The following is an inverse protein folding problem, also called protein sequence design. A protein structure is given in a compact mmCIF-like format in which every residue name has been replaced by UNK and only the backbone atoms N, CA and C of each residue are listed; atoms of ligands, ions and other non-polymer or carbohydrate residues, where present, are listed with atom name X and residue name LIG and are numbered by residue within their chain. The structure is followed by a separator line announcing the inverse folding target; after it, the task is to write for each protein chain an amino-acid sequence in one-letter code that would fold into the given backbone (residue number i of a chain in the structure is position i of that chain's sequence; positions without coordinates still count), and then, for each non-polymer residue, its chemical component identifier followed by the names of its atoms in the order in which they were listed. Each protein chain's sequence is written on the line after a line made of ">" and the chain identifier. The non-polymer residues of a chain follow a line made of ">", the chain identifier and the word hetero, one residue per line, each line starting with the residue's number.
data_IF_774225432533
#
_entry.id   IF_774225432533
#
_cell.length_a   1.000
_cell.length_b   1.000
_cell.length_c   1.000
_cell.angle_alpha   90.00
_cell.angle_beta   90.00
_cell.angle_gamma   90.00
#
_symmetry.space_group_name_H-M   'P 1'
#
loop_
_entity.id
_entity.type
_entity.pdbx_description
1 polymer ?
#
# COMPACT_ATOMS: atom_id res chain seq x y z
N UNK A 1 2.39 -19.35 0.88
CA UNK A 1 1.80 -19.37 2.18
C UNK A 1 0.04 -18.61 1.52
N UNK A 2 -0.70 -19.33 2.05
CA UNK A 2 -2.04 -18.92 1.26
C UNK A 2 -2.32 -17.41 1.47
N UNK A 3 -3.07 -17.16 0.00
CA UNK A 3 -3.62 -15.94 0.17
C UNK A 3 -4.28 -15.25 1.48
N UNK A 4 -5.18 -15.68 1.90
CA UNK A 4 -5.72 -15.44 3.10
C UNK A 4 -4.93 -15.15 4.24
N UNK A 5 -3.67 -15.91 4.34
CA UNK A 5 -2.70 -15.63 5.75
C UNK A 5 -1.95 -14.90 5.49
N UNK A 6 -1.67 -14.42 3.90
CA UNK A 6 -1.19 -13.61 4.03
C UNK A 6 -1.95 -11.94 4.14
N UNK A 7 -2.87 -12.21 3.56
CA UNK A 7 -3.55 -10.50 3.57
C UNK A 7 -4.17 -10.48 4.92
N UNK A 8 -4.33 -11.30 6.03
CA UNK A 8 -4.24 -11.18 7.34
C UNK A 8 -3.55 -10.28 8.52
N UNK A 9 -1.88 -11.33 7.39
CA UNK A 9 -0.59 -10.49 8.29
C UNK A 9 -0.44 -9.13 7.63
N UNK A 10 -0.77 -8.85 6.60
CA UNK A 10 -0.67 -7.26 5.71
C UNK A 10 -1.60 -6.30 6.72
N UNK A 11 -2.57 -6.87 6.64
CA UNK A 11 -3.84 -6.05 7.13
C UNK A 11 -3.44 -5.78 8.74
N UNK A 12 -3.53 -6.90 9.57
CA UNK A 12 -2.67 -6.52 10.87
C UNK A 12 -2.06 -5.85 11.14
N UNK A 13 -0.77 -5.30 10.54
CA UNK A 13 0.43 -4.50 10.39
C UNK A 13 -0.22 -2.81 9.89
N UNK A 14 -0.68 -2.78 8.81
CA UNK A 14 -0.81 -1.95 8.15
C UNK A 14 -1.80 -1.22 8.36
N UNK A 15 -3.35 -2.20 8.66
CA UNK A 15 -4.85 -0.93 9.14
C UNK A 15 -4.25 -0.16 10.56
N UNK A 16 -3.51 -0.20 11.65
CA UNK A 16 -3.03 0.88 11.98
C UNK A 16 -2.40 2.10 12.08
N UNK A 17 -1.75 2.30 10.35
CA UNK A 17 -1.33 3.09 9.86
C UNK A 17 -2.58 3.76 8.60
N UNK A 18 -3.10 2.81 8.03
CA UNK A 18 -4.00 3.44 6.89
C UNK A 18 -5.47 3.68 7.22
N UNK A 19 -5.84 3.13 8.34
CA UNK A 19 -6.91 3.66 8.79
C UNK A 19 -7.33 4.82 9.39
N UNK A 20 -6.53 5.36 10.01
CA UNK A 20 -6.34 6.68 10.97
C UNK A 20 -6.11 7.49 9.88
N UNK A 21 -5.54 7.43 8.45
CA UNK A 21 -4.77 8.06 7.64
C UNK A 21 -5.98 8.41 6.57
N UNK A 22 -7.66 7.62 6.80
CA UNK A 22 -8.88 7.76 5.98
C UNK A 22 -8.98 6.70 4.71
N UNK A 23 -8.02 5.53 5.04
CA UNK A 23 -8.38 4.36 4.08
C UNK A 23 -9.69 3.17 4.83
N UNK A 24 -9.98 2.20 4.12
CA UNK A 24 -10.52 0.98 4.87
C UNK A 24 -9.19 -0.09 5.16
N UNK A 25 -10.06 -0.99 6.15
CA UNK A 25 -9.15 -1.20 6.40
C UNK A 25 -8.98 -3.09 5.48
N UNK A 26 -8.10 -3.68 5.36
CA UNK A 26 -7.21 -4.02 4.06
C UNK A 26 -8.25 -5.34 3.83
N UNK A 27 -8.66 -5.40 2.23
CA UNK A 27 -9.59 -6.44 1.57
C UNK A 27 -8.57 -7.03 0.73
N UNK A 28 -9.11 -8.39 1.52
CA UNK A 28 -8.28 -9.63 0.87
C UNK A 28 -9.65 -10.99 0.56
N UNK A 29 -9.57 -11.70 -0.31
CA UNK A 29 -10.25 -12.61 -0.33
C UNK A 29 -9.50 -13.73 -1.48
N UNK A 30 -9.92 -15.03 -2.02
CA UNK A 30 -9.37 -16.14 -2.18
C UNK A 30 -9.78 -15.67 -4.23
N UNK A 31 -10.08 -14.73 -4.66
CA UNK A 31 -10.92 -14.41 -5.87
C UNK A 31 -10.13 -13.50 -6.75
N UNK A 32 -8.55 -12.69 -7.09
CA UNK A 32 -8.18 -12.11 -7.94
C UNK A 32 -7.43 -12.91 -9.36
N UNK A 33 -7.55 -13.28 -10.09
CA UNK A 33 -7.26 -13.77 -10.97
C UNK A 33 -5.80 -14.34 -11.23
N UNK A 34 -5.85 -15.18 -10.20
CA UNK A 34 -4.98 -16.22 -9.14
C UNK A 34 -4.07 -17.00 -9.97
N UNK A 35 -3.41 -15.91 -10.96
CA UNK A 35 -1.79 -16.38 -11.46
C UNK A 35 -1.13 -16.88 -10.42
N UNK A 36 -1.24 -18.28 -10.44
CA UNK A 36 -0.75 -19.14 -9.39
C UNK A 36 0.00 -18.93 -7.73
N UNK A 37 -0.92 -18.62 -7.11
CA UNK A 37 -1.04 -18.19 -6.29
C UNK A 37 -0.79 -16.90 -5.34
N UNK A 38 0.13 -16.48 -6.33
CA UNK A 38 -0.49 -14.51 -5.71
C UNK A 38 -1.49 -14.21 -4.60
N UNK A 39 -0.86 -13.03 -3.65
CA UNK A 39 -1.80 -12.44 -2.87
C UNK A 39 -1.92 -10.99 -3.08
N UNK A 40 -3.53 -10.43 -3.39
CA UNK A 40 -3.24 -9.02 -3.75
C UNK A 40 -4.23 -8.42 -2.50
N UNK A 41 -4.04 -7.07 -1.50
CA UNK A 41 -4.41 -6.69 -0.52
C UNK A 41 -4.74 -4.72 -0.90
N UNK A 42 -5.82 -5.05 -0.83
CA UNK A 42 -6.07 -3.45 -1.06
C UNK A 42 -6.38 -2.38 -0.14
N UNK A 43 -6.34 -1.63 -0.18
CA UNK A 43 -7.20 -0.75 1.00
C UNK A 43 -7.70 1.19 0.22
N UNK A 44 -8.87 0.99 -0.03
CA UNK A 44 -9.28 2.01 -0.76
C UNK A 44 -9.29 3.57 0.58
N UNK A 45 -9.48 4.47 -0.13
CA UNK A 45 -9.97 5.90 0.96
C UNK A 45 -10.62 6.48 -0.22
N UNK A 46 -11.83 7.48 0.33
CA UNK A 46 -12.22 8.03 -0.99
C UNK A 46 -11.11 9.28 -0.97
N UNK A 47 -11.41 9.72 -2.61
CA UNK A 47 -10.91 10.67 -3.19
C UNK A 47 -10.94 11.49 -2.53
N UNK A 48 -12.30 12.45 -2.40
CA UNK A 48 -12.17 13.62 -1.75
C UNK A 48 -12.06 14.09 -0.58
N UNK A 49 -12.09 13.01 0.56
CA UNK A 49 -11.25 12.91 1.84
C UNK A 49 -9.65 12.76 1.84
N UNK A 50 -9.80 11.66 1.11
CA UNK A 50 -8.06 11.81 0.58
C UNK A 50 -6.99 13.00 0.68
N UNK A 51 -7.79 13.49 -0.93
CA UNK A 51 -7.22 14.78 -1.44
C UNK A 51 -7.31 16.07 -0.32
N UNK A 52 -7.99 16.11 0.08
CA UNK A 52 -8.46 17.45 1.77
C UNK A 52 -7.46 17.20 2.41
N UNK A 53 -7.03 15.83 2.63
CA UNK A 53 -6.55 15.17 3.90
C UNK A 53 -4.61 15.02 4.20
N UNK A 54 -4.64 14.46 2.44
CA UNK A 54 -3.24 14.46 1.98
C UNK A 54 -2.71 15.68 0.52
N UNK A 55 -3.02 16.38 0.44
CA UNK A 55 -3.02 17.60 -0.31
C UNK A 55 -1.62 17.86 -0.83
N UNK A 56 -0.87 17.07 -0.22
CA UNK A 56 0.93 17.22 -0.64
C UNK A 56 0.69 15.45 -1.63
N UNK A 57 0.55 14.63 -1.40
CA UNK A 57 0.59 13.59 -2.24
C UNK A 57 0.15 14.41 -4.02
N UNK A 58 0.95 13.85 -4.24
CA UNK A 58 0.72 13.39 -6.51
C UNK A 58 -0.53 12.69 -6.35
N UNK A 59 -0.72 11.63 -5.67
CA UNK A 59 -2.43 11.13 -5.89
C UNK A 59 -3.78 11.91 -5.36
N UNK A 60 -3.80 13.01 -4.53
CA UNK A 60 -4.50 13.77 -4.48
C UNK A 60 -5.23 14.55 -5.62
N UNK A 61 -4.31 14.47 -6.94
CA UNK A 61 -5.08 15.70 -7.78
C UNK A 61 -4.86 14.79 -9.34
N UNK A 62 -4.67 13.16 -9.01
CA UNK A 62 -4.70 12.39 -10.69
C UNK A 62 -6.33 12.28 -10.72
N UNK A 63 -7.35 12.45 -10.55
CA UNK A 63 -8.63 12.12 -10.64
C UNK A 63 -9.41 13.34 -10.67
N UNK A 64 -10.14 13.45 -11.41
CA UNK A 64 -11.74 14.04 -11.32
C UNK A 64 -12.53 14.30 -10.28
N UNK A 65 -12.59 15.43 -9.35
CA UNK A 65 -14.14 15.02 -8.52
C UNK A 65 -15.24 14.45 -9.04
N UNK A 66 -15.81 13.92 -8.37
CA UNK A 66 -17.11 12.87 -8.32
C UNK A 66 -17.13 11.42 -8.73
N UNK A 67 -16.16 10.96 -8.18
CA UNK A 67 -16.33 9.63 -7.22
C UNK A 67 -15.28 8.68 -8.07
N UNK A 68 -14.06 8.04 -7.46
CA UNK A 68 -13.18 7.17 -7.48
C UNK A 68 -12.48 6.74 -5.68
N UNK A 69 -11.46 5.78 -5.26
CA UNK A 69 -11.03 5.54 -4.82
C UNK A 69 -9.51 5.83 -4.85
N UNK A 70 -8.76 6.12 -3.84
CA UNK A 70 -7.47 6.14 -4.22
C UNK A 70 -7.29 4.70 -3.52
N UNK A 71 -6.64 4.24 -4.20
CA UNK A 71 -6.09 2.64 -3.97
C UNK A 71 -4.48 2.34 -3.59
N UNK A 72 -4.28 1.82 -2.37
CA UNK A 72 -3.14 1.02 -2.02
C UNK A 72 -3.29 0.03 -2.55
N UNK A 73 -2.42 -0.63 -2.86
CA UNK A 73 -2.21 -2.19 -3.49
C UNK A 73 -0.69 -2.45 -2.34
N UNK A 74 -0.64 -3.59 -2.19
CA UNK A 74 0.18 -4.26 -1.97
C UNK A 74 0.16 -6.07 -2.57
N UNK A 75 0.99 -6.09 -3.06
CA UNK A 75 0.85 -7.62 -3.64
C UNK A 75 2.17 -8.47 -3.56
N UNK A 76 2.01 -9.58 -3.34
CA UNK A 76 2.59 -10.85 -2.65
C UNK A 76 2.56 -12.10 -3.60
N UNK A 77 3.72 -12.31 -3.71
CA UNK A 77 4.09 -13.61 -4.71
C UNK A 77 3.64 -14.65 -3.42
N UNK A 78 3.28 -15.78 -4.18
CA UNK A 78 2.95 -17.20 -3.47
C UNK A 78 4.35 -18.08 -2.84
N UNK A 79 5.62 -17.45 -2.68
CA UNK A 79 6.64 -17.48 -1.86
C UNK A 79 5.89 -16.73 -0.72
N UNK A 80 5.48 -15.33 -0.47
CA UNK A 80 5.87 -15.20 0.77
C UNK A 80 6.32 -13.64 0.65
N UNK A 81 7.04 -13.24 -0.39
CA UNK A 81 7.87 -12.19 -1.10
C UNK A 81 7.23 -11.17 -1.44
N UNK A 82 7.59 -9.61 -1.28
CA UNK A 82 6.40 -8.69 -1.94
C UNK A 82 6.64 -8.49 -3.75
N UNK A 83 6.28 -8.36 -4.25
CA UNK A 83 5.66 -8.03 -5.59
C UNK A 83 5.55 -6.78 -5.76
N UNK A 84 4.69 -6.36 -5.21
CA UNK A 84 4.35 -4.55 -5.60
C UNK A 84 3.90 -3.66 -4.32
N UNK A 85 4.22 -2.54 -4.56
CA UNK A 85 3.50 -1.40 -3.34
C UNK A 85 3.12 -0.22 -3.95
N UNK A 86 1.89 -0.31 -4.65
CA UNK A 86 1.82 0.98 -5.30
C UNK A 86 0.73 1.95 -4.74
N UNK A 87 0.28 3.02 -4.83
CA UNK A 87 -0.68 4.01 -4.43
C UNK A 87 -1.23 4.56 -5.80
N UNK A 88 -2.46 4.23 -6.08
CA UNK A 88 -2.93 4.39 -7.62
C UNK A 88 -2.06 4.44 -8.47
N UNK A 89 -1.67 3.16 -8.67
CA UNK A 89 -0.64 2.84 -9.68
C UNK A 89 1.20 3.12 -9.40
N UNK A 90 1.02 4.15 -8.77
CA UNK A 90 1.98 4.76 -8.76
C UNK A 90 3.12 4.00 -7.25
N UNK A 91 4.42 3.92 -7.74
CA UNK A 91 4.96 3.05 -6.21
C UNK A 91 4.85 3.63 -5.14
N UNK A 92 5.14 3.30 -3.87
CA UNK A 92 5.30 4.12 -2.98
C UNK A 92 6.86 4.90 -3.05
N UNK A 93 7.84 4.00 -3.44
CA UNK A 93 9.08 4.57 -3.48
C UNK A 93 8.96 5.87 -4.25
N UNK A 94 7.96 6.10 -5.44
CA UNK A 94 8.27 6.96 -6.15
C UNK A 94 7.72 8.20 -5.12
N UNK A 95 6.24 7.64 -4.57
CA UNK A 95 5.81 8.95 -3.80
C UNK A 95 6.10 9.33 -3.01
N UNK A 96 7.03 8.30 -2.03
CA UNK A 96 7.97 8.95 -1.28
C UNK A 96 9.21 10.05 -1.53
N UNK A 97 9.47 9.43 -2.56
CA UNK A 97 10.72 10.58 -3.29
C UNK A 97 10.15 11.77 -3.56
N UNK A 98 8.70 12.22 -4.35
CA UNK A 98 8.37 13.43 -4.43
C UNK A 98 7.69 14.22 -3.54
N UNK A 99 7.72 13.59 -2.29
CA UNK A 99 7.34 14.70 -1.18
C UNK A 99 8.94 13.99 -0.67
N UNK A 100 10.09 13.78 -0.48
CA UNK A 100 11.27 14.76 -0.12
C UNK A 100 11.37 13.45 1.28
N UNK A 101 10.67 12.31 1.28
CA UNK A 101 11.69 11.30 2.42
C UNK A 101 12.10 10.19 1.08
N UNK A 102 13.21 11.03 1.09
CA UNK A 102 14.49 10.42 0.43
C UNK A 102 15.05 8.40 0.45
N UNK A 103 14.89 8.94 2.29
CA UNK A 103 15.97 7.96 3.19
C UNK A 103 14.56 7.04 3.32
N UNK A 104 13.35 7.19 3.10
CA UNK A 104 11.59 6.00 3.26
C UNK A 104 11.80 5.53 1.96
N UNK A 105 12.61 6.23 0.84
CA UNK A 105 11.92 5.97 -0.51
C UNK A 105 13.32 4.72 -0.85
N UNK A 106 14.28 4.70 -0.82
CA UNK A 106 15.55 3.94 -0.72
C UNK A 106 15.46 2.65 0.30
N UNK A 107 15.12 2.81 1.22
CA UNK A 107 14.17 2.02 2.14
C UNK A 107 13.46 1.05 1.63
N UNK A 108 12.20 1.50 1.37
CA UNK A 108 11.20 1.09 0.71
C UNK A 108 11.56 0.01 -0.77
N UNK A 109 12.53 0.87 -1.19
CA UNK A 109 13.27 0.06 -2.64
C UNK A 109 13.63 -0.58 -2.60
N UNK A 110 14.38 -1.60 -1.09
CA UNK A 110 15.38 -2.79 -0.33
C UNK A 110 14.44 -3.67 -0.27
N UNK A 111 12.90 -3.17 -0.26
CA UNK A 111 12.07 -4.65 0.29
C UNK A 111 11.38 -5.33 -0.78
N UNK A 112 11.42 -5.11 -1.84
CA UNK A 112 11.48 -5.96 -2.96
C UNK A 112 12.14 -6.91 -3.25
N UNK A 113 11.05 -7.77 -3.30
CA UNK A 113 11.77 -9.59 -3.37
C UNK A 113 12.33 -10.31 -2.35
N UNK A 114 11.86 -9.34 -0.79
CA UNK A 114 12.07 -9.93 0.57
C UNK A 114 10.50 -10.39 0.75
N UNK A 115 10.75 -11.26 1.63
CA UNK A 115 9.56 -11.54 2.58
C UNK A 115 8.63 -10.75 3.33
N UNK A 116 7.26 -11.26 3.81
CA UNK A 116 6.74 -9.59 4.31
C UNK A 116 6.92 -10.00 5.41
N UNK A 117 7.79 -11.10 6.30
CA UNK A 117 8.29 -10.61 7.58
C UNK A 117 9.09 -9.72 7.39
N UNK A 118 9.75 -9.99 6.65
CA UNK A 118 11.45 -8.56 6.50
C UNK A 118 10.57 -7.04 6.38
N UNK A 119 9.95 -7.32 4.74
CA UNK A 119 9.58 -6.16 4.63
C UNK A 119 8.66 -5.15 5.06
N UNK A 120 7.42 -5.66 5.74
CA UNK A 120 6.50 -5.31 6.75
C UNK A 120 6.69 -4.07 7.35
N UNK A 121 7.31 -4.62 8.63
CA UNK A 121 8.55 -3.62 9.30
C UNK A 121 8.70 -2.21 8.43
N UNK A 122 9.60 -2.39 7.29
CA UNK A 122 10.05 -1.45 6.33
C UNK A 122 8.80 -0.60 5.65
N UNK A 123 8.30 -1.18 5.17
CA UNK A 123 6.75 -0.50 4.93
C UNK A 123 5.85 0.11 5.73
N UNK A 124 5.57 -0.48 6.85
CA UNK A 124 5.13 0.28 8.17
C UNK A 124 5.52 1.58 8.30
N UNK A 125 6.62 1.79 8.90
CA UNK A 125 7.40 2.60 9.38
C UNK A 125 7.26 3.98 8.25
N UNK A 126 8.06 3.31 6.73
CA UNK A 126 7.60 4.49 5.45
C UNK A 126 5.91 4.90 5.33
N UNK A 127 4.79 4.52 5.71
CA UNK A 127 3.63 4.72 5.34
C UNK A 127 3.44 5.25 6.74
N UNK A 128 3.78 5.24 7.86
CA UNK A 128 3.57 6.18 8.88
C UNK A 128 4.11 7.71 8.48
N UNK A 129 5.24 7.46 8.13
CA UNK A 129 5.87 9.27 7.50
C UNK A 129 5.06 9.85 6.47
N UNK A 130 4.80 9.02 5.46
CA UNK A 130 3.70 9.49 4.45
C UNK A 130 2.57 10.40 4.78
N UNK A 131 1.86 9.42 5.77
CA UNK A 131 0.54 9.99 5.58
C UNK A 131 0.38 10.64 7.16
N UNK A 132 1.51 11.16 7.88
CA UNK A 132 1.56 11.91 9.24
C UNK A 132 2.36 13.48 8.30
#
# INVERSE_FOLDING_TARGET
>A
MGAVRTGRLVSAVLDPVLVPAGFQAGQYGEGGDDRDGDAQIIFCAGHEEFSIRHSRLPQANQQEPGGTCVDLVVEVRADGTLAGLDLEGTSIEETLRHVGLTADSEAVAKVEGLSMTKGLPVIEAALRRLFV
#
